data_IF_352685257796
#
_entry.id   IF_352685257796
#
_cell.length_a   1.000
_cell.length_b   1.000
_cell.length_c   1.000
_cell.angle_alpha   90.00
_cell.angle_beta   90.00
_cell.angle_gamma   90.00
#
_symmetry.space_group_name_H-M   'P 1'
#
loop_
_entity.id
_entity.type
_entity.pdbx_description
1 polymer ?
#
# COMPACT_ATOMS: atom_id res chain seq x y z
N UNK A 1 -7.89 -14.66 -14.37
CA UNK A 1 -6.88 -15.49 -14.33
C UNK A 1 -6.18 -16.18 -13.30
N UNK A 2 -7.20 -16.93 -12.39
CA UNK A 2 -6.35 -17.49 -11.25
C UNK A 2 -5.22 -18.32 -11.13
N UNK A 3 -4.15 -17.78 -10.90
CA UNK A 3 -2.98 -17.89 -10.88
C UNK A 3 -3.03 -18.80 -9.15
N UNK A 4 -2.64 -20.40 -9.30
CA UNK A 4 -2.54 -21.09 -7.79
C UNK A 4 -1.29 -20.57 -7.95
N UNK A 5 -1.46 -19.81 -6.78
CA UNK A 5 -0.34 -19.36 -5.94
C UNK A 5 -0.07 -20.45 -4.66
N UNK A 6 1.00 -21.11 -4.78
CA UNK A 6 1.35 -21.99 -3.47
C UNK A 6 1.84 -21.17 -2.01
N UNK A 7 1.10 -20.69 -1.21
CA UNK A 7 1.09 -20.04 -0.38
C UNK A 7 1.33 -21.25 0.41
N UNK A 8 2.55 -20.84 1.56
CA UNK A 8 2.98 -21.64 2.42
C UNK A 8 3.03 -20.63 3.46
N UNK A 9 2.80 -21.21 5.09
CA UNK A 9 2.37 -20.76 6.22
C UNK A 9 3.91 -20.47 7.03
N UNK A 10 4.57 -19.48 7.01
CA UNK A 10 5.57 -19.24 8.25
C UNK A 10 5.42 -17.62 9.07
N UNK A 11 4.86 -18.21 10.26
CA UNK A 11 4.69 -16.88 11.07
C UNK A 11 2.81 -16.49 10.43
N UNK A 12 2.62 -15.88 10.84
CA UNK A 12 1.54 -14.69 10.73
C UNK A 12 1.05 -14.77 9.43
N UNK A 13 1.95 -14.76 8.32
CA UNK A 13 1.85 -13.91 6.92
C UNK A 13 1.52 -14.68 5.99
N UNK A 14 1.06 -14.84 4.88
CA UNK A 14 0.93 -15.71 4.03
C UNK A 14 2.53 -15.74 3.25
N UNK A 15 2.99 -16.34 2.65
CA UNK A 15 4.01 -16.19 1.65
C UNK A 15 4.22 -17.16 0.31
N UNK A 16 4.51 -16.62 -1.19
CA UNK A 16 4.56 -17.45 -1.92
C UNK A 16 5.91 -17.94 -1.98
N UNK A 17 5.58 -19.50 -2.06
CA UNK A 17 6.99 -20.43 -1.92
C UNK A 17 7.16 -20.53 -0.67
N UNK A 18 6.71 -19.76 0.57
CA UNK A 18 7.39 -19.16 2.15
C UNK A 18 8.55 -18.42 1.99
N UNK A 19 8.46 -17.65 1.13
CA UNK A 19 9.75 -16.55 1.11
C UNK A 19 9.11 -14.91 1.02
N UNK A 20 8.00 -14.81 -0.34
CA UNK A 20 7.80 -13.66 -0.55
C UNK A 20 6.02 -13.27 0.00
N UNK A 21 6.10 -12.18 1.13
CA UNK A 21 4.60 -11.84 0.91
C UNK A 21 3.66 -10.55 0.00
N UNK A 22 4.03 -10.92 -1.27
CA UNK A 22 3.47 -10.82 -2.46
C UNK A 22 3.29 -11.47 -3.44
N UNK A 23 1.80 -11.72 -4.25
CA UNK A 23 1.90 -12.10 -5.50
C UNK A 23 2.21 -12.03 -6.66
N UNK A 24 3.02 -10.26 -6.59
CA UNK A 24 3.14 -9.47 -7.82
C UNK A 24 4.58 -8.64 -7.34
N UNK A 25 5.80 -8.77 -8.46
CA UNK A 25 6.38 -8.02 -7.90
C UNK A 25 7.35 -7.90 -9.47
N UNK A 26 8.37 -6.99 -9.53
CA UNK A 26 9.24 -6.93 -10.46
C UNK A 26 10.53 -7.32 -10.03
N UNK A 27 11.07 -8.02 -11.10
CA UNK A 27 12.49 -8.53 -9.89
C UNK A 27 12.04 -9.85 -9.56
N UNK A 28 12.77 -10.50 -8.70
CA UNK A 28 12.67 -12.08 -8.31
C UNK A 28 12.93 -13.12 -9.10
N UNK A 29 13.42 -13.17 -10.58
CA UNK A 29 13.68 -14.03 -11.43
C UNK A 29 13.58 -15.37 -10.47
N UNK A 30 14.04 -16.12 -9.53
CA UNK A 30 13.64 -17.16 -9.08
C UNK A 30 12.65 -17.78 -9.10
N UNK A 31 11.79 -16.88 -8.60
CA UNK A 31 9.95 -16.94 -8.62
C UNK A 31 9.04 -16.43 -9.34
N UNK A 32 9.32 -16.56 -10.51
CA UNK A 32 8.75 -15.96 -11.47
C UNK A 32 7.67 -17.29 -12.33
N UNK A 33 7.58 -18.43 -11.58
CA UNK A 33 6.81 -19.40 -11.88
C UNK A 33 5.42 -18.99 -11.58
N UNK A 34 5.58 -18.37 -9.83
CA UNK A 34 4.86 -18.05 -9.00
C UNK A 34 4.18 -16.54 -8.52
N UNK A 35 4.99 -15.95 -9.53
CA UNK A 35 5.38 -14.27 -9.72
C UNK A 35 4.86 -13.16 -10.82
N UNK A 36 4.02 -12.90 -10.51
CA UNK A 36 3.33 -11.29 -12.14
C UNK A 36 4.72 -10.85 -11.74
N UNK A 37 4.31 -9.91 -12.70
CA UNK A 37 5.03 -8.57 -12.85
C UNK A 37 4.47 -7.43 -13.56
N UNK A 38 3.16 -7.90 -14.13
CA UNK A 38 1.90 -7.10 -14.57
C UNK A 38 1.11 -6.26 -13.47
N UNK A 39 1.31 -5.02 -13.80
CA UNK A 39 0.40 -4.68 -12.63
C UNK A 39 -1.12 -4.90 -13.02
N UNK A 40 -2.05 -4.45 -11.75
CA UNK A 40 -3.30 -4.49 -11.63
C UNK A 40 -3.82 -2.96 -12.57
N UNK A 41 -4.75 -2.90 -13.05
CA UNK A 41 -4.69 -1.60 -14.03
C UNK A 41 -6.42 -1.32 -13.73
N UNK A 42 -6.78 0.14 -13.36
CA UNK A 42 -8.14 0.24 -13.04
C UNK A 42 -7.86 1.86 -13.78
N UNK A 43 -9.09 2.20 -14.10
CA UNK A 43 -9.25 3.50 -14.76
C UNK A 43 -10.30 3.93 -14.00
N UNK A 44 -9.73 5.40 -13.26
CA UNK A 44 -11.58 6.14 -12.59
C UNK A 44 -11.40 7.61 -12.93
N UNK A 45 -12.86 8.01 -13.73
CA UNK A 45 -12.68 9.43 -13.95
C UNK A 45 -12.46 10.11 -12.77
N UNK A 46 -11.18 11.53 -12.54
CA UNK A 46 -11.71 12.18 -11.55
C UNK A 46 -12.41 13.49 -11.87
N UNK A 47 -13.36 13.74 -10.77
CA UNK A 47 -13.98 15.05 -11.15
C UNK A 47 -14.35 16.10 -10.21
N UNK A 48 -14.89 17.03 -10.15
CA UNK A 48 -15.15 17.85 -9.39
C UNK A 48 -15.17 17.68 -7.63
N UNK A 49 -15.99 16.81 -7.38
CA UNK A 49 -16.19 15.68 -6.28
C UNK A 49 -14.93 14.95 -5.83
N UNK A 50 -14.27 14.82 -6.41
CA UNK A 50 -12.62 14.02 -5.82
C UNK A 50 -11.80 14.76 -5.02
N UNK A 51 -11.88 15.28 -4.20
CA UNK A 51 -11.27 15.73 -3.06
C UNK A 51 -10.36 15.67 -2.99
N UNK A 52 -9.30 14.47 -2.83
CA UNK A 52 -8.03 13.88 -2.42
C UNK A 52 -7.54 12.74 -3.04
N UNK A 53 -6.37 11.97 -3.56
CA UNK A 53 -6.12 11.05 -3.68
C UNK A 53 -4.73 10.98 -2.62
N UNK A 54 -4.89 9.48 -2.02
CA UNK A 54 -3.65 9.50 -0.94
C UNK A 54 -3.24 7.93 -1.86
N UNK A 55 -2.13 8.03 -2.00
CA UNK A 55 -1.11 7.04 -2.30
C UNK A 55 -0.04 6.69 -1.39
N UNK A 56 -0.06 5.15 -1.19
CA UNK A 56 0.82 4.78 0.26
C UNK A 56 1.48 3.42 0.58
N UNK A 57 2.75 3.45 0.73
CA UNK A 57 3.42 2.30 1.35
C UNK A 57 2.08 1.48 2.09
N UNK A 58 2.27 -0.16 2.06
CA UNK A 58 1.76 -1.08 3.09
C UNK A 58 2.15 -0.56 5.05
N UNK A 59 3.21 0.14 5.00
CA UNK A 59 3.67 0.67 6.39
C UNK A 59 2.84 1.77 6.83
N UNK A 60 2.15 2.50 5.75
CA UNK A 60 0.91 3.50 6.67
C UNK A 60 -0.25 2.61 6.73
N UNK A 61 -0.71 1.69 5.68
CA UNK A 61 -1.73 1.25 5.91
C UNK A 61 -2.27 0.01 6.96
N UNK A 62 -1.07 -0.70 7.10
CA UNK A 62 -0.85 -1.75 8.05
C UNK A 62 -1.39 -0.70 9.62
N UNK A 63 -1.40 0.36 10.06
CA UNK A 63 -1.38 1.20 11.14
C UNK A 63 -2.38 2.11 10.74
N UNK A 64 -3.11 2.47 10.07
CA UNK A 64 -3.88 3.42 9.84
C UNK A 64 -5.35 2.75 8.62
N UNK A 65 -6.39 2.85 8.52
CA UNK A 65 -7.56 2.74 8.31
C UNK A 65 -7.92 3.56 7.16
N UNK A 66 -8.59 3.39 5.83
CA UNK A 66 -8.76 4.15 4.95
C UNK A 66 -9.70 5.92 5.15
N UNK A 67 -10.17 5.60 5.77
CA UNK A 67 -11.19 6.58 6.45
C UNK A 67 -10.30 8.07 7.10
N UNK A 68 -9.56 7.23 8.04
CA UNK A 68 -8.86 7.68 8.88
C UNK A 68 -7.66 8.72 8.41
N UNK A 69 -7.01 7.79 7.49
CA UNK A 69 -6.07 8.71 6.57
C UNK A 69 -7.09 9.78 6.11
N UNK A 70 -7.84 9.79 5.21
CA UNK A 70 -8.68 10.70 4.39
C UNK A 70 -9.00 11.84 5.25
N UNK A 71 -9.28 11.53 6.77
CA UNK A 71 -9.91 12.29 7.56
C UNK A 71 -8.32 13.27 8.50
N UNK A 72 -7.55 13.04 8.40
CA UNK A 72 -6.35 13.76 8.95
C UNK A 72 -6.03 14.53 7.57
N UNK A 73 -5.78 13.77 6.28
CA UNK A 73 -5.44 14.92 5.41
C UNK A 73 -6.34 15.91 4.94
N UNK A 74 -8.00 15.67 4.79
CA UNK A 74 -8.72 16.69 4.92
C UNK A 74 -8.21 18.35 5.67
N UNK A 75 -7.63 17.48 6.98
CA UNK A 75 -7.43 18.92 8.02
C UNK A 75 -6.65 19.85 7.24
N UNK A 76 -6.01 19.41 6.70
CA UNK A 76 -4.90 20.12 5.58
C UNK A 76 -4.81 20.59 4.02
N UNK A 77 -4.93 21.77 4.09
CA UNK A 77 -5.01 22.08 2.52
C UNK A 77 -3.78 22.39 1.22
N UNK A 78 -2.24 21.98 2.19
CA UNK A 78 -1.28 21.74 1.97
C UNK A 78 -1.16 20.49 1.68
N UNK A 79 -1.27 19.71 0.54
CA UNK A 79 -0.77 18.02 0.39
C UNK A 79 0.34 17.99 0.54
N UNK A 80 1.54 18.19 0.91
CA UNK A 80 3.00 17.55 1.22
C UNK A 80 3.30 18.28 2.85
N UNK A 81 1.97 19.10 3.07
CA UNK A 81 2.17 19.06 4.88
C UNK A 81 0.93 17.78 5.20
N UNK A 82 -0.36 17.69 4.42
CA UNK A 82 -0.83 16.17 4.55
C UNK A 82 -0.47 15.21 4.56
N UNK A 83 0.64 14.90 3.56
CA UNK A 83 1.50 13.64 3.85
C UNK A 83 2.58 13.50 5.10
N UNK A 84 3.39 14.83 5.12
CA UNK A 84 3.83 14.79 6.35
C UNK A 84 3.14 14.78 7.81
N UNK A 85 1.97 15.09 8.04
CA UNK A 85 0.57 14.43 9.09
C UNK A 85 0.74 13.10 8.62
N UNK A 86 0.29 12.02 7.96
CA UNK A 86 -0.05 10.75 7.53
C UNK A 86 1.23 10.28 8.05
N UNK A 87 1.96 10.12 7.33
CA UNK A 87 3.94 9.66 7.70
C UNK A 87 4.03 9.87 9.28
N UNK A 88 3.84 11.09 9.73
CA UNK A 88 3.92 11.19 11.25
C UNK A 88 3.32 10.53 12.08
N UNK A 89 1.56 10.35 11.84
CA UNK A 89 0.55 9.52 12.46
C UNK A 89 1.07 8.24 12.45
N UNK A 90 1.64 7.62 11.22
CA UNK A 90 1.82 6.12 11.06
C UNK A 90 3.21 5.73 11.88
N UNK A 91 3.94 6.71 12.36
CA UNK A 91 5.18 6.76 13.34
C UNK A 91 4.69 6.61 14.18
N UNK A 92 3.58 7.50 14.65
CA UNK A 92 3.22 7.70 16.06
C UNK A 92 2.73 6.02 16.55
N UNK A 93 1.80 5.66 15.54
CA UNK A 93 1.44 4.12 16.00
C UNK A 93 2.19 3.41 15.64
N UNK A 94 3.41 3.25 15.77
CA UNK A 94 4.95 2.33 15.90
C UNK A 94 4.52 1.41 14.39
N UNK A 95 4.55 2.02 13.50
CA UNK A 95 4.87 1.42 12.30
C UNK A 95 6.25 0.79 12.04
N UNK A 96 6.24 -0.35 11.73
CA UNK A 96 7.83 -1.08 11.58
C UNK A 96 8.27 -1.48 10.56
N UNK A 97 7.60 -0.38 9.65
CA UNK A 97 7.87 -0.46 8.09
C UNK A 97 7.81 0.64 7.32
N UNK A 98 8.93 0.69 6.40
CA UNK A 98 9.29 1.97 5.46
C UNK A 98 7.73 2.49 5.21
N UNK A 99 7.81 3.85 5.54
CA UNK A 99 6.24 4.85 5.17
C UNK A 99 6.81 5.79 3.95
N UNK A 100 6.25 5.52 3.18
CA UNK A 100 6.11 6.82 2.16
C UNK A 100 4.43 7.20 1.83
N UNK A 101 4.70 8.39 1.24
CA UNK A 101 3.13 8.53 0.98
C UNK A 101 3.26 9.87 0.35
N UNK A 102 2.21 9.83 -1.00
CA UNK A 102 2.04 10.96 -1.72
C UNK A 102 0.38 11.56 -1.86
N UNK A 103 0.48 12.65 -1.64
CA UNK A 103 -1.48 13.23 -1.34
C UNK A 103 -1.09 14.22 -2.43
N UNK A 104 -2.43 14.23 -3.22
CA UNK A 104 -2.46 15.20 -4.79
C UNK A 104 -4.26 15.49 -4.31
#
# INVERSE_FOLDING_TARGET
MVLRLQLSYYGDVPRVNGQLAVSRAFGDKSLKLHLRSDPDIQDTNIDSTTEILILASDGLWKVMENQEAVGIARRVRDPQKAARQLTAEALKRESKDDISCVVG
#
